data_IF_501728800985
#
_entry.id   IF_501728800985
#
_cell.length_a   1.000
_cell.length_b   1.000
_cell.length_c   1.000
_cell.angle_alpha   90.00
_cell.angle_beta   90.00
_cell.angle_gamma   90.00
#
_symmetry.space_group_name_H-M   'P 1'
#
loop_
_entity.id
_entity.type
_entity.pdbx_description
1 polymer ?
#
# COMPACT_ATOMS: atom_id res chain seq x y z
N UNK A 1 -18.94 21.39 13.61
CA UNK A 1 -17.34 21.06 12.58
C UNK A 1 -17.84 19.85 11.58
N UNK A 2 -18.52 19.95 10.30
CA UNK A 2 -19.15 18.54 9.67
C UNK A 2 -17.83 17.65 9.80
N UNK A 3 -17.83 17.26 10.24
CA UNK A 3 -17.23 15.84 10.21
C UNK A 3 -17.77 15.25 8.88
N UNK A 4 -17.15 15.26 7.28
CA UNK A 4 -17.96 14.39 5.70
C UNK A 4 -16.70 14.35 5.13
N UNK A 5 -15.59 13.69 5.39
CA UNK A 5 -14.81 13.01 3.97
C UNK A 5 -15.41 11.54 3.41
N UNK A 6 -16.87 11.26 3.35
CA UNK A 6 -17.50 10.51 2.91
C UNK A 6 -17.73 10.33 1.63
N UNK A 7 -16.34 10.62 0.60
CA UNK A 7 -16.60 10.29 -0.70
C UNK A 7 -16.51 8.98 -0.82
N UNK A 8 -17.50 8.76 -1.71
CA UNK A 8 -17.63 7.50 -2.62
C UNK A 8 -17.11 7.35 -3.97
N UNK A 9 -16.11 6.18 -3.99
CA UNK A 9 -15.29 6.21 -5.18
C UNK A 9 -15.29 4.61 -5.67
N UNK A 10 -15.23 4.49 -7.00
CA UNK A 10 -15.44 3.33 -7.41
C UNK A 10 -14.26 2.50 -7.31
N UNK A 11 -14.38 1.14 -6.70
CA UNK A 11 -13.54 0.08 -6.84
C UNK A 11 -13.48 -0.32 -8.09
N UNK A 12 -12.78 -0.18 -8.90
CA UNK A 12 -12.73 -0.86 -10.47
C UNK A 12 -12.39 -2.41 -10.25
N UNK A 13 -10.70 -2.95 -9.58
CA UNK A 13 -9.90 -3.69 -8.98
C UNK A 13 -9.72 -4.08 -8.29
N UNK A 14 -9.23 -4.85 -7.55
CA UNK A 14 -8.44 -4.94 -5.97
C UNK A 14 -7.17 -6.24 -6.29
N UNK A 15 -6.08 -6.95 -5.69
CA UNK A 15 -5.81 -7.52 -5.78
C UNK A 15 -4.75 -7.70 -4.62
N UNK A 16 -4.32 -8.37 -3.60
CA UNK A 16 -3.33 -8.19 -2.71
C UNK A 16 -2.47 -9.95 -3.05
N UNK A 17 -1.41 -9.99 -2.29
CA UNK A 17 -0.35 -10.60 -1.87
C UNK A 17 0.22 -10.76 -0.55
N UNK A 18 0.44 -12.38 -0.08
CA UNK A 18 0.89 -12.27 0.90
C UNK A 18 2.10 -13.48 0.93
N UNK A 19 2.82 -13.67 1.62
CA UNK A 19 4.53 -14.48 1.60
C UNK A 19 4.16 -15.78 0.88
N UNK A 20 5.41 -16.12 -0.07
CA UNK A 20 5.30 -17.58 -0.47
C UNK A 20 6.07 -18.30 0.53
N UNK A 21 5.21 -20.30 0.81
CA UNK A 21 6.34 -21.19 1.03
C UNK A 21 5.43 -22.03 1.45
N UNK A 22 5.59 -23.34 2.01
CA UNK A 22 4.56 -24.40 2.83
C UNK A 22 3.52 -23.99 3.50
N UNK A 23 4.15 -22.47 4.19
CA UNK A 23 3.14 -22.07 5.40
C UNK A 23 2.27 -21.13 5.09
N UNK A 24 2.07 -21.03 3.58
CA UNK A 24 1.15 -20.08 3.34
C UNK A 24 -1.02 -20.84 2.91
N UNK A 25 -0.62 -21.53 3.39
CA UNK A 25 -1.84 -22.32 3.24
C UNK A 25 -3.10 -22.03 3.79
N UNK A 26 -4.08 -21.29 3.32
CA UNK A 26 -5.23 -20.58 3.86
C UNK A 26 -5.52 -19.03 3.53
N UNK A 27 -4.13 -18.83 3.59
CA UNK A 27 -4.39 -16.97 3.79
C UNK A 27 -4.43 -16.60 1.99
N UNK A 28 -6.02 -15.16 2.37
CA UNK A 28 -6.45 -14.75 1.40
C UNK A 28 -5.35 -14.12 0.18
N UNK A 29 -5.11 -14.67 -0.80
CA UNK A 29 -4.13 -13.68 -1.63
C UNK A 29 -3.21 -14.16 -1.87
N UNK A 30 -2.84 -15.28 -1.39
CA UNK A 30 -1.32 -16.13 -1.31
C UNK A 30 -1.18 -16.59 -2.71
N UNK A 31 0.05 -16.52 -3.20
CA UNK A 31 0.24 -16.67 -5.28
C UNK A 31 1.06 -17.58 -5.06
N UNK A 32 -0.12 -18.91 -5.94
CA UNK A 32 0.79 -20.41 -6.17
C UNK A 32 2.09 -20.40 -6.85
N UNK A 33 3.05 -19.19 -7.14
CA UNK A 33 3.96 -19.02 -7.69
C UNK A 33 5.09 -17.89 -7.44
N UNK A 34 6.26 -18.54 -7.47
CA UNK A 34 7.63 -17.27 -6.98
C UNK A 34 7.11 -16.29 -7.91
N UNK A 35 7.41 -15.05 -7.24
CA UNK A 35 7.36 -13.64 -8.00
C UNK A 35 8.26 -13.68 -9.33
N UNK A 36 8.27 -13.30 -10.64
CA UNK A 36 8.99 -12.85 -11.87
C UNK A 36 9.88 -11.72 -11.11
N UNK A 37 11.76 -12.04 -11.75
CA UNK A 37 12.27 -11.39 -11.52
C UNK A 37 12.06 -9.91 -12.38
N UNK A 38 12.51 -8.84 -12.19
CA UNK A 38 12.28 -8.12 -12.39
C UNK A 38 13.54 -6.55 -12.98
N UNK A 39 13.65 -6.67 -14.49
CA UNK A 39 15.04 -6.26 -14.27
C UNK A 39 15.79 -5.02 -13.31
N UNK A 40 16.60 -4.97 -13.08
CA UNK A 40 16.89 -3.83 -12.27
C UNK A 40 16.71 -3.82 -10.74
N UNK A 41 15.78 -4.59 -10.04
CA UNK A 41 15.25 -5.11 -8.79
C UNK A 41 15.64 -6.68 -8.93
N UNK A 42 17.09 -6.75 -8.41
CA UNK A 42 17.45 -7.97 -7.41
C UNK A 42 17.74 -8.47 -6.24
N UNK A 43 17.85 -7.61 -5.42
CA UNK A 43 18.21 -7.50 -4.27
C UNK A 43 17.43 -7.82 -2.65
N UNK A 44 16.05 -6.93 -3.66
CA UNK A 44 14.50 -7.85 -2.53
C UNK A 44 13.84 -7.69 -2.81
N UNK A 45 12.44 -8.16 -2.14
CA UNK A 45 11.35 -8.54 -3.00
C UNK A 45 10.63 -7.60 -3.13
N UNK A 46 10.58 -6.61 -2.25
CA UNK A 46 9.83 -5.04 -2.17
C UNK A 46 9.33 -4.77 -3.91
N UNK A 47 10.24 -4.38 -4.61
CA UNK A 47 10.39 -3.90 -6.32
C UNK A 47 9.49 -5.32 -6.78
N UNK A 48 9.81 -6.62 -7.09
CA UNK A 48 9.01 -7.45 -7.46
C UNK A 48 7.22 -7.87 -6.77
N UNK A 49 7.14 -7.50 -5.63
CA UNK A 49 6.24 -7.49 -4.78
C UNK A 49 5.31 -6.68 -5.01
N UNK A 50 5.43 -5.27 -5.40
CA UNK A 50 4.81 -4.11 -5.77
C UNK A 50 4.14 -4.40 -6.96
N UNK A 51 5.19 -4.88 -8.35
CA UNK A 51 5.00 -4.93 -9.44
C UNK A 51 3.70 -6.05 -9.81
N UNK A 52 3.99 -7.24 -8.85
CA UNK A 52 2.86 -8.40 -9.00
C UNK A 52 1.51 -7.71 -8.44
N UNK A 53 1.57 -7.32 -7.25
CA UNK A 53 0.47 -6.98 -6.69
C UNK A 53 -0.30 -5.81 -7.68
N UNK A 54 0.55 -4.79 -8.11
CA UNK A 54 -0.12 -3.78 -9.09
C UNK A 54 -0.52 -5.04 -10.31
N UNK A 55 0.34 -5.55 -10.84
CA UNK A 55 0.09 -6.12 -12.06
C UNK A 55 -1.35 -6.76 -11.70
N UNK A 56 -1.45 -7.51 -11.13
CA UNK A 56 -2.60 -8.83 -10.90
C UNK A 56 -4.07 -7.87 -10.88
N UNK A 57 -4.04 -6.59 -10.18
CA UNK A 57 -4.93 -5.44 -9.88
C UNK A 57 -5.24 -4.97 -11.18
N UNK A 58 -4.25 -4.43 -12.00
CA UNK A 58 -4.29 -3.68 -13.67
C UNK A 58 -4.79 -4.65 -14.50
N UNK A 59 -4.19 -5.68 -14.36
CA UNK A 59 -4.54 -6.88 -15.58
C UNK A 59 -3.80 -7.31 -16.31
N UNK A 60 -3.87 -7.75 -17.69
CA UNK A 60 -3.26 -7.58 -19.11
C UNK A 60 -3.54 -5.72 -19.34
N UNK A 61 -2.09 -5.62 -19.97
CA UNK A 61 -1.65 -4.35 -20.15
C UNK A 61 -2.56 -4.10 -21.63
N UNK A 62 -2.38 -5.15 -22.87
CA UNK A 62 -3.09 -4.95 -23.98
C UNK A 62 -4.27 -5.15 -24.27
N UNK A 63 -4.94 -5.62 -23.16
CA UNK A 63 -6.52 -5.81 -23.19
C UNK A 63 -6.95 -4.72 -23.41
N UNK A 64 -7.87 -4.23 -24.79
CA UNK A 64 -8.94 -3.31 -25.09
C UNK A 64 -9.86 -2.88 -23.97
N UNK A 65 -10.10 -4.26 -23.06
CA UNK A 65 -11.40 -3.88 -22.04
C UNK A 65 -9.74 -3.90 -20.57
N UNK A 66 -9.02 -3.51 -20.70
CA UNK A 66 -7.85 -3.77 -19.36
C UNK A 66 -8.73 -2.60 -18.56
N UNK A 67 -8.20 -2.48 -16.81
CA UNK A 67 -9.04 -2.04 -16.09
C UNK A 67 -7.92 -0.61 -16.48
N UNK A 68 -7.03 -0.03 -16.76
CA UNK A 68 -6.32 1.18 -17.20
C UNK A 68 -6.85 1.27 -18.31
N UNK A 69 -7.25 0.94 -19.82
CA UNK A 69 -7.15 0.97 -20.94
C UNK A 69 -7.02 2.44 -20.82
N UNK A 70 -8.03 3.42 -21.60
CA UNK A 70 -7.48 4.38 -22.25
C UNK A 70 -7.72 5.89 -21.42
N UNK A 71 -7.51 5.32 -20.53
CA UNK A 71 -6.95 6.28 -18.74
C UNK A 71 -5.49 6.23 -18.32
N UNK A 72 -4.86 5.30 -19.37
CA UNK A 72 -3.42 5.25 -18.62
C UNK A 72 -2.75 6.70 -18.05
N UNK A 73 -2.74 7.27 -19.03
CA UNK A 73 -2.01 9.12 -19.12
C UNK A 73 -2.61 9.71 -17.74
N UNK A 74 -4.14 9.35 -17.46
CA UNK A 74 -4.68 10.24 -16.35
C UNK A 74 -4.71 9.12 -15.19
N UNK A 75 -4.03 8.46 -15.04
CA UNK A 75 -3.89 7.06 -13.78
C UNK A 75 -2.98 7.58 -12.97
N UNK A 76 -3.43 8.41 -11.78
CA UNK A 76 -2.00 8.68 -10.86
C UNK A 76 -2.01 7.01 -9.99
N UNK A 77 -0.68 7.09 -9.55
CA UNK A 77 -0.09 6.09 -8.36
C UNK A 77 0.09 6.43 -7.24
N UNK A 78 -0.35 5.83 -6.05
CA UNK A 78 -0.20 6.38 -4.40
C UNK A 78 0.54 4.78 -3.62
N UNK A 79 1.78 5.00 -3.99
CA UNK A 79 2.50 3.63 -3.06
C UNK A 79 2.37 4.08 -1.31
N UNK A 80 1.95 3.49 -0.33
CA UNK A 80 1.85 3.20 0.63
C UNK A 80 2.92 2.09 1.53
N UNK A 81 4.05 2.92 2.21
CA UNK A 81 4.95 1.82 2.50
C UNK A 81 5.78 2.79 4.24
N UNK A 82 5.56 1.71 5.00
CA UNK A 82 6.22 2.58 6.62
C UNK A 82 7.75 2.62 6.28
N UNK A 83 8.34 1.49 5.48
CA UNK A 83 9.74 0.91 5.88
C UNK A 83 10.46 1.31 4.43
N UNK A 84 9.65 1.34 3.47
CA UNK A 84 10.28 1.08 2.40
C UNK A 84 10.84 0.14 1.76
N UNK A 85 12.17 -0.07 1.09
CA UNK A 85 12.71 -1.20 0.51
C UNK A 85 14.10 -1.25 1.44
N UNK A 86 13.83 -2.02 2.88
CA UNK A 86 15.06 -1.86 3.64
C UNK A 86 15.88 -2.61 3.17
N UNK A 87 16.14 -4.03 2.89
CA UNK A 87 16.71 -5.06 2.49
C UNK A 87 17.66 -4.55 2.00
N UNK A 88 17.30 -4.07 0.57
CA UNK A 88 18.03 -3.17 -0.05
C UNK A 88 18.72 -1.98 0.41
N UNK A 89 18.45 -1.27 1.15
CA UNK A 89 18.68 -0.10 2.42
C UNK A 89 19.88 -0.56 3.03
N UNK A 90 19.63 -1.78 3.60
CA UNK A 90 20.17 -2.27 5.03
C UNK A 90 21.84 -2.74 4.09
N UNK A 91 21.33 -3.82 2.80
CA UNK A 91 22.79 -3.78 2.10
C UNK A 91 23.47 -3.15 1.13
N UNK A 92 23.10 -2.27 0.66
CA UNK A 92 23.36 -0.77 0.74
C UNK A 92 24.66 0.04 1.49
N UNK A 93 23.80 -0.02 2.88
CA UNK A 93 24.69 0.21 3.75
C UNK A 93 25.67 -0.73 4.54
N UNK A 94 25.50 -1.85 4.61
CA UNK A 94 26.57 -3.00 4.91
C UNK A 94 27.69 -2.74 3.73
N UNK A 95 27.63 -2.75 2.35
CA UNK A 95 28.80 -2.75 1.14
C UNK A 95 29.38 -1.47 1.53
N UNK A 96 28.70 -0.28 1.79
CA UNK A 96 29.61 1.11 1.93
C UNK A 96 30.33 0.99 3.43
N UNK A 97 29.75 0.65 4.77
CA UNK A 97 31.00 0.20 6.09
C UNK A 97 31.65 -0.66 5.15
N UNK A 98 32.19 -1.45 4.72
CA UNK A 98 32.99 -2.75 4.16
C UNK A 98 33.87 -1.85 3.22
N UNK A 99 33.86 -0.77 2.61
CA UNK A 99 34.42 -0.14 1.57
C UNK A 99 34.42 -0.95 0.49
N UNK A 100 33.59 -1.22 0.35
CA UNK A 100 33.17 -1.60 -1.36
C UNK A 100 32.52 -0.66 -2.41
N UNK A 101 32.74 -0.49 -3.33
CA UNK A 101 32.27 0.21 -4.52
C UNK A 101 30.89 -0.17 -4.24
N UNK A 102 29.80 0.52 -3.97
CA UNK A 102 28.36 0.24 -4.46
C UNK A 102 27.99 0.94 -5.82
N UNK A 103 27.33 -0.17 -6.10
CA UNK A 103 27.02 -0.35 -7.97
C UNK A 103 26.04 0.83 -7.50
N UNK A 104 26.46 1.48 -8.86
CA UNK A 104 25.18 3.15 -8.94
C UNK A 104 23.22 2.63 -8.94
N UNK A 105 23.36 1.36 -9.63
CA UNK A 105 21.98 1.05 -9.58
C UNK A 105 21.31 0.38 -8.20
N UNK A 106 22.30 0.14 -7.43
CA UNK A 106 21.56 0.04 -5.88
C UNK A 106 21.17 1.36 -5.27
N UNK A 107 21.25 2.56 -5.49
CA UNK A 107 20.66 3.72 -5.46
C UNK A 107 19.63 4.01 -5.74
N UNK A 108 19.25 3.63 -7.39
CA UNK A 108 18.04 3.59 -7.94
C UNK A 108 16.94 2.41 -7.22
N UNK A 109 17.88 1.28 -6.61
CA UNK A 109 17.24 0.19 -6.11
C UNK A 109 16.04 0.31 -4.93
N UNK A 110 17.03 1.57 -4.36
CA UNK A 110 16.61 1.72 -2.53
C UNK A 110 15.54 2.74 -3.24
N UNK A 111 15.36 3.60 -3.91
CA UNK A 111 13.63 4.43 -3.69
C UNK A 111 12.60 3.91 -3.83
N UNK A 112 11.49 3.33 -2.98
CA UNK A 112 10.89 3.16 -2.76
C UNK A 112 9.98 2.98 -3.76
N UNK A 113 10.00 4.25 -5.15
CA UNK A 113 9.15 4.46 -5.98
C UNK A 113 9.59 3.93 -7.42
N UNK A 114 10.81 3.94 -7.48
CA UNK A 114 11.68 3.32 -8.57
C UNK A 114 10.93 2.18 -9.10
N UNK A 115 10.54 1.27 -8.72
CA UNK A 115 9.69 0.37 -8.85
C UNK A 115 8.67 0.30 -10.01
N UNK A 116 7.57 1.94 -9.49
CA UNK A 116 6.47 2.10 -10.51
C UNK A 116 7.00 2.48 -12.04
N UNK A 117 8.28 3.05 -12.47
CA UNK A 117 8.85 3.47 -13.37
C UNK A 117 8.39 1.97 -14.33
N UNK A 118 8.25 0.46 -13.91
CA UNK A 118 7.90 -0.49 -14.93
C UNK A 118 6.57 -0.75 -14.67
N UNK A 119 5.52 -0.37 -14.43
CA UNK A 119 4.18 0.21 -14.23
C UNK A 119 3.74 0.96 -15.15
N UNK A 120 4.39 2.28 -14.66
CA UNK A 120 3.99 3.27 -15.74
C UNK A 120 4.65 2.91 -17.49
N UNK A 121 5.37 2.58 -17.97
CA UNK A 121 6.04 2.64 -18.94
C UNK A 121 5.04 1.36 -19.63
N UNK A 122 4.73 0.17 -18.67
CA UNK A 122 3.66 -0.86 -19.21
C UNK A 122 2.47 -0.27 -19.79
N UNK A 123 2.05 0.01 -18.40
CA UNK A 123 0.53 0.61 -18.65
C UNK A 123 -0.01 2.28 -19.14
N UNK A 124 1.18 2.40 -19.72
CA UNK A 124 0.83 4.42 -20.16
C UNK A 124 0.56 4.88 -19.00
N UNK A 125 0.71 4.94 -17.89
CA UNK A 125 0.30 5.57 -16.67
C UNK A 125 1.72 6.86 -16.56
N UNK A 126 0.95 8.47 -16.76
CA UNK A 126 1.85 9.07 -16.89
C UNK A 126 1.13 10.24 -16.04
N UNK A 127 0.49 10.13 -15.06
CA UNK A 127 -0.53 11.26 -13.91
C UNK A 127 0.75 11.03 -12.57
N UNK A 128 0.18 11.66 -11.51
CA UNK A 128 0.89 11.68 -10.28
C UNK A 128 1.70 10.63 -10.11
N UNK A 129 2.89 10.31 -9.10
CA UNK A 129 3.14 9.60 -8.94
C UNK A 129 4.05 9.79 -7.25
N UNK A 130 3.20 8.91 -6.16
CA UNK A 130 3.69 9.78 -4.93
C UNK A 130 3.35 8.32 -3.78
N UNK A 131 4.37 8.38 -2.82
CA UNK A 131 5.33 7.81 -2.02
C UNK A 131 4.72 8.32 -0.59
N UNK A 132 3.58 7.20 0.38
CA UNK A 132 3.60 7.95 1.70
C UNK A 132 4.04 6.95 2.25
N UNK A 133 4.87 7.42 3.26
CA UNK A 133 5.59 6.79 4.96
C UNK A 133 4.76 7.99 5.83
N UNK A 134 3.75 7.11 6.29
CA UNK A 134 3.27 8.03 7.37
C UNK A 134 3.04 7.35 8.45
N UNK A 135 3.14 7.68 9.33
CA UNK A 135 2.16 6.93 11.12
C UNK A 135 1.63 7.49 11.75
N UNK A 136 -0.13 6.43 12.63
CA UNK A 136 0.19 5.64 12.42
C UNK A 136 -0.46 4.71 10.92
N UNK A 137 -0.82 4.85 10.37
CA UNK A 137 -1.88 4.78 9.07
C UNK A 137 -1.71 5.19 7.66
N UNK A 138 -0.68 4.44 7.10
CA UNK A 138 0.16 4.51 5.81
C UNK A 138 -1.23 4.00 5.20
N UNK A 139 -2.05 3.29 5.14
CA UNK A 139 -3.20 2.97 4.24
C UNK A 139 -4.13 3.98 4.32
N UNK A 140 -4.53 4.30 5.38
CA UNK A 140 -5.68 5.57 5.74
C UNK A 140 -5.57 7.15 4.93
N UNK A 141 -3.79 6.95 5.14
CA UNK A 141 -3.56 8.42 4.12
C UNK A 141 -3.09 8.35 2.76
N UNK A 142 -2.66 7.03 1.98
CA UNK A 142 -2.80 7.03 0.98
C UNK A 142 -4.08 6.61 0.20
N UNK A 143 -4.99 6.69 0.87
CA UNK A 143 -6.66 6.14 0.77
C UNK A 143 -6.80 7.68 0.42
N UNK A 144 -6.71 8.81 1.50
CA UNK A 144 -6.91 9.94 1.19
C UNK A 144 -6.48 10.68 0.59
N UNK A 145 -5.09 10.57 -0.09
CA UNK A 145 -4.51 11.26 -0.74
C UNK A 145 -4.97 10.79 -2.31
N UNK A 146 -5.04 9.32 -2.59
CA UNK A 146 -5.70 8.80 -3.99
C UNK A 146 -7.40 9.71 -4.40
N UNK A 147 -7.98 9.76 -3.01
CA UNK A 147 -9.76 10.56 -3.20
C UNK A 147 -9.42 11.76 -3.55
N UNK A 148 -8.70 12.59 -2.77
CA UNK A 148 -8.38 13.92 -3.31
C UNK A 148 -7.50 14.24 -4.58
N UNK A 149 -7.11 13.34 -5.30
CA UNK A 149 -6.64 13.17 -6.40
C UNK A 149 -7.52 12.99 -7.26
N UNK A 150 -8.65 12.26 -6.92
CA UNK A 150 -9.45 12.02 -7.67
C UNK A 150 -10.71 13.45 -8.19
N UNK A 151 -10.64 14.39 -7.05
CA UNK A 151 -11.36 15.43 -7.20
C UNK A 151 -10.81 16.12 -8.16
N UNK A 152 -9.31 16.28 -8.86
CA UNK A 152 -8.99 16.75 -10.12
C UNK A 152 -9.70 16.18 -11.33
N UNK A 153 -10.42 16.95 -12.14
CA UNK A 153 -11.06 16.26 -13.42
C UNK A 153 -10.00 15.42 -14.19
N UNK A 154 -8.96 16.08 -14.28
CA UNK A 154 -7.84 15.59 -14.88
C UNK A 154 -7.13 14.12 -15.02
N UNK A 155 -7.78 13.73 -13.86
CA UNK A 155 -7.14 12.38 -13.39
C UNK A 155 -8.41 11.64 -13.41
N UNK A 156 -8.62 10.27 -13.89
CA UNK A 156 -9.61 9.30 -14.14
C UNK A 156 -9.37 8.26 -13.01
N UNK A 157 -8.00 8.20 -12.67
CA UNK A 157 -8.01 7.10 -12.24
C UNK A 157 -7.12 6.70 -10.98
N UNK A 158 -6.78 6.39 -9.80
CA UNK A 158 -5.76 6.04 -9.12
C UNK A 158 -5.57 4.62 -8.85
N UNK A 159 -4.37 4.43 -8.69
CA UNK A 159 -4.00 2.92 -8.32
C UNK A 159 -3.45 3.50 -6.62
N UNK A 160 -3.75 2.49 -5.37
CA UNK A 160 -3.16 2.81 -4.47
C UNK A 160 -2.31 1.31 -3.96
N UNK A 161 -1.05 1.40 -3.85
CA UNK A 161 -0.79 0.29 -3.41
C UNK A 161 0.22 -0.05 -1.58
N UNK A 162 -0.40 -0.38 -1.24
CA UNK A 162 0.45 -1.07 0.17
C UNK A 162 1.14 -2.11 -0.15
N UNK A 163 2.49 -1.74 0.63
CA UNK A 163 3.80 -2.66 0.90
C UNK A 163 4.25 -3.17 1.92
N UNK A 164 4.89 -3.75 2.45
CA UNK A 164 5.63 -4.49 3.25
C UNK A 164 6.32 -5.44 2.91
N UNK A 165 7.55 -5.41 3.13
CA UNK A 165 8.26 -6.98 3.53
C UNK A 165 8.76 -7.32 4.94
N UNK A 166 9.20 -8.30 5.26
CA UNK A 166 9.24 -8.57 6.46
C UNK A 166 10.21 -8.02 7.61
N UNK A 167 10.19 -7.43 8.40
CA UNK A 167 11.07 -6.46 9.64
C UNK A 167 12.93 -7.24 9.41
N UNK A 168 13.51 -6.82 8.68
CA UNK A 168 14.47 -7.18 9.35
C UNK A 168 15.15 -6.41 10.61
N UNK A 169 15.98 -7.05 11.39
CA UNK A 169 16.83 -6.23 12.61
C UNK A 169 16.55 -5.03 13.07
N UNK A 170 16.84 -3.85 11.77
CA UNK A 170 17.06 -2.53 11.98
C UNK A 170 15.66 -2.45 12.44
N UNK A 171 14.53 -2.54 11.49
CA UNK A 171 13.13 -2.26 11.64
C UNK A 171 13.00 -2.61 12.59
N UNK A 172 12.97 -3.95 13.49
CA UNK A 172 12.38 -4.25 14.91
C UNK A 172 13.29 -3.50 15.70
N UNK A 173 14.65 -3.14 15.79
CA UNK A 173 15.18 -2.00 16.90
C UNK A 173 14.43 -0.63 16.49
N UNK A 174 13.90 -0.07 15.46
CA UNK A 174 13.28 1.23 15.69
C UNK A 174 11.84 0.94 15.55
N UNK A 175 11.24 -0.25 15.54
CA UNK A 175 9.73 -0.40 16.29
C UNK A 175 9.89 -0.52 17.91
N UNK A 176 11.14 -1.25 18.59
CA UNK A 176 11.13 -1.30 19.92
C UNK A 176 11.29 0.54 20.27
N UNK A 177 12.18 0.91 20.11
CA UNK A 177 12.26 2.61 20.32
C UNK A 177 11.13 3.33 20.20
N UNK A 178 10.79 2.88 19.19
CA UNK A 178 9.15 4.27 18.92
C UNK A 178 8.29 3.55 19.63
N UNK A 179 8.06 2.14 20.37
CA UNK A 179 7.07 1.51 21.28
C UNK A 179 7.79 2.45 22.59
N UNK A 180 8.39 2.55 23.35
CA UNK A 180 9.12 3.40 24.25
C UNK A 180 8.98 4.55 24.36
N UNK A 181 8.61 5.42 23.22
CA UNK A 181 8.39 6.60 22.93
C UNK A 181 6.87 6.50 22.87
N UNK A 182 5.86 5.93 23.03
CA UNK A 182 4.56 5.50 22.96
C UNK A 182 3.86 5.37 21.37
N UNK A 183 4.40 4.76 20.80
CA UNK A 183 3.95 4.41 19.50
C UNK A 183 3.37 3.25 19.00
N UNK A 184 2.47 2.69 18.89
CA UNK A 184 1.91 1.26 19.19
C UNK A 184 1.84 1.05 17.73
N UNK A 185 3.08 0.63 17.22
CA UNK A 185 2.98 0.55 15.44
C UNK A 185 2.96 -1.47 15.38
N UNK A 186 2.33 -1.95 14.59
CA UNK A 186 2.45 -3.59 14.45
C UNK A 186 3.10 -4.00 13.10
N UNK A 187 4.50 -4.37 13.32
CA UNK A 187 5.04 -4.89 12.19
C UNK A 187 4.33 -6.15 11.50
N UNK A 188 4.15 -6.03 10.47
CA UNK A 188 4.33 -7.25 9.64
C UNK A 188 4.90 -8.62 9.52
N UNK A 189 4.32 -9.28 9.67
CA UNK A 189 5.32 -10.95 10.13
C UNK A 189 5.27 -11.25 8.97
N UNK A 190 5.23 -11.04 7.85
CA UNK A 190 6.02 -11.41 6.64
C UNK A 190 5.87 -10.41 5.13
N UNK A 191 6.53 -10.30 4.16
CA UNK A 191 5.76 -10.05 2.90
C UNK A 191 4.47 -10.04 2.47
N UNK A 192 3.96 -8.76 2.05
CA UNK A 192 2.70 -8.28 1.60
C UNK A 192 2.43 -7.18 1.13
N UNK A 193 1.69 -6.88 -0.34
CA UNK A 193 1.39 -6.32 -1.20
C UNK A 193 -0.38 -6.29 -1.42
N UNK A 194 -1.27 -5.25 -1.32
CA UNK A 194 -1.80 -4.80 -1.54
C UNK A 194 -2.33 -3.64 -2.97
N UNK A 195 -2.96 -4.19 -3.92
CA UNK A 195 -3.43 -3.24 -4.76
C UNK A 195 -4.88 -2.80 -5.35
N UNK A 196 -5.10 -1.82 -4.82
CA UNK A 196 -6.46 -1.15 -5.51
C UNK A 196 -6.58 -0.08 -6.56
N UNK A 197 -7.30 -0.51 -7.56
CA UNK A 197 -7.85 0.72 -8.24
C UNK A 197 -9.27 1.36 -8.50
N UNK A 198 -9.00 2.49 -8.06
CA UNK A 198 -10.44 3.52 -7.75
C UNK A 198 -10.06 4.44 -9.04
N UNK A 199 -11.82 4.79 -8.91
CA UNK A 199 -11.96 5.91 -10.18
C UNK A 199 -13.43 6.79 -9.48
N UNK A 200 -13.69 7.84 -10.08
CA UNK A 200 -15.58 8.34 -9.52
C UNK A 200 -16.26 7.78 -9.87
N UNK A 201 -17.36 7.89 -9.33
CA UNK A 201 -18.82 7.60 -9.61
C UNK A 201 -19.37 8.26 -10.73
N UNK A 202 -19.38 7.59 -11.77
CA UNK A 202 -19.65 8.99 -12.91
C UNK A 202 -21.56 8.17 -13.44
N UNK A 203 -21.40 7.12 -12.63
CA UNK A 203 -23.15 6.60 -13.25
C UNK A 203 -23.54 5.37 -11.82
N UNK A 204 -24.50 4.71 -11.40
CA UNK A 204 -24.56 3.67 -10.48
C UNK A 204 -24.27 2.60 -11.33
N UNK A 205 -23.39 2.04 -12.26
CA UNK A 205 -22.75 1.01 -12.61
C UNK A 205 -22.74 -0.20 -12.11
N UNK A 206 -22.74 -0.15 -10.69
CA UNK A 206 -23.05 -1.32 -10.16
C UNK A 206 -21.74 -1.53 -9.19
N UNK A 207 -20.80 -0.92 -9.46
CA UNK A 207 -19.63 -1.21 -9.09
C UNK A 207 -19.29 -1.09 -7.69
N UNK A 208 -18.59 -2.34 -7.12
CA UNK A 208 -18.13 -2.03 -5.50
C UNK A 208 -18.11 -0.41 -5.37
N UNK A 209 -18.10 0.16 -4.53
CA UNK A 209 -18.20 1.22 -3.98
C UNK A 209 -17.05 1.40 -2.70
N UNK A 210 -15.99 1.84 -2.44
CA UNK A 210 -15.40 2.57 -1.32
C UNK A 210 -15.84 3.95 -0.90
N UNK A 211 -16.24 3.87 0.83
CA UNK A 211 -16.80 4.95 1.56
C UNK A 211 -15.63 5.22 2.37
N UNK A 212 -14.97 6.05 2.36
CA UNK A 212 -14.04 6.92 3.80
C UNK A 212 -14.53 7.28 4.94
N UNK A 213 -14.64 6.81 5.88
CA UNK A 213 -15.16 7.26 7.28
C UNK A 213 -14.17 7.62 7.85
N UNK A 214 -14.56 8.52 8.83
CA UNK A 214 -13.73 8.92 10.00
C UNK A 214 -14.25 8.37 11.15
N UNK A 215 -13.70 7.54 11.84
CA UNK A 215 -14.21 6.84 12.98
C UNK A 215 -14.17 7.86 14.15
N UNK A 216 -15.75 8.35 14.95
CA UNK A 216 -16.01 8.96 16.11
C UNK A 216 -14.73 8.54 17.06
N UNK A 217 -14.42 8.75 18.04
CA UNK A 217 -13.58 8.25 19.23
C UNK A 217 -14.61 7.58 20.42
N UNK A 218 -15.27 6.58 19.54
CA UNK A 218 -16.41 5.49 20.55
C UNK A 218 -16.16 4.38 19.70
N UNK A 219 -16.58 2.77 20.21
CA UNK A 219 -16.79 2.04 19.22
C UNK A 219 -15.58 1.19 18.40
N UNK A 220 -14.42 0.22 18.71
CA UNK A 220 -14.07 -0.84 17.82
C UNK A 220 -15.32 -1.76 17.00
N UNK A 221 -15.63 -1.07 15.98
CA UNK A 221 -16.23 -2.06 15.72
C UNK A 221 -14.91 -3.72 14.81
N UNK A 222 -15.41 -4.11 15.62
CA UNK A 222 -14.62 -5.89 15.36
C UNK A 222 -15.28 -6.36 14.05
N UNK A 223 -14.27 -6.79 13.09
CA UNK A 223 -14.78 -7.46 12.03
C UNK A 223 -14.10 -8.64 12.33
N UNK A 224 -15.23 -10.20 12.58
CA UNK A 224 -14.91 -10.92 13.24
C UNK A 224 -14.25 -11.92 12.18
N UNK A 225 -12.83 -11.94 12.02
CA UNK A 225 -11.87 -12.99 11.38
C UNK A 225 -10.84 -12.96 12.50
N UNK A 226 -10.33 -14.22 12.72
CA UNK A 226 -8.94 -13.93 13.43
C UNK A 226 -7.66 -13.76 12.04
N UNK A 227 -7.64 -12.81 11.89
CA UNK A 227 -6.36 -12.73 10.72
C UNK A 227 -5.53 -14.00 10.72
N UNK A 228 -5.37 -14.57 10.04
CA UNK A 228 -3.85 -16.02 10.12
C UNK A 228 -2.99 -15.44 9.99
N UNK A 229 -2.59 -14.15 10.05
CA UNK A 229 -0.76 -13.79 10.06
C UNK A 229 -1.30 -12.28 10.30
N UNK A 230 -0.84 -11.71 11.74
CA UNK A 230 -0.15 -10.22 11.83
C UNK A 230 0.37 -9.96 10.70
N UNK A 231 -0.67 -8.70 9.91
CA UNK A 231 0.54 -8.08 8.48
C UNK A 231 0.30 -6.55 8.88
N UNK A 232 0.30 -6.11 10.08
CA UNK A 232 0.47 -4.94 10.85
C UNK A 232 -0.51 -4.23 10.14
N UNK A 233 -0.08 -2.37 9.63
CA UNK A 233 -0.90 -2.09 9.50
C UNK A 233 -1.69 -2.17 7.78
N UNK A 234 -1.19 -2.90 7.63
CA UNK A 234 -1.63 -3.61 5.87
C UNK A 234 -2.96 -4.63 6.42
N UNK A 235 -3.53 -5.09 7.38
CA UNK A 235 -4.48 -6.04 7.42
C UNK A 235 -5.57 -5.54 6.84
N UNK A 236 -5.91 -4.53 6.92
CA UNK A 236 -7.32 -3.56 6.88
C UNK A 236 -7.64 -3.55 5.48
N UNK A 237 -6.14 -2.78 4.90
CA UNK A 237 -6.41 -2.96 3.26
C UNK A 237 -5.93 -4.39 2.31
N UNK A 238 -5.87 -5.03 3.20
CA UNK A 238 -5.54 -6.95 2.18
C UNK A 238 -7.20 -7.24 2.41
N UNK A 239 -7.33 -6.90 4.03
CA UNK A 239 -8.63 -7.29 3.88
C UNK A 239 -10.08 -6.86 2.31
N UNK A 240 -9.87 -5.72 2.90
CA UNK A 240 -10.70 -4.65 1.93
C UNK A 240 -10.08 -5.14 0.43
N UNK A 241 -8.82 -5.67 -0.19
CA UNK A 241 -8.67 -5.95 -1.65
C UNK A 241 -9.17 -7.74 -1.83
N UNK A 242 -8.90 -8.18 -0.85
CA UNK A 242 -9.15 -9.58 -0.94
C UNK A 242 -10.29 -9.85 -0.94
N UNK A 243 -11.46 -8.84 0.19
CA UNK A 243 -13.29 -9.09 -0.20
C UNK A 243 -13.26 -8.31 -1.63
N UNK A 244 -12.85 -7.21 -1.92
CA UNK A 244 -13.36 -6.55 -3.49
C UNK A 244 -13.04 -7.20 -4.75
N UNK A 245 -11.75 -8.29 -4.49
CA UNK A 245 -11.20 -9.04 -5.56
C UNK A 245 -11.76 -9.96 -6.02
N UNK A 246 -12.66 -10.27 -5.26
CA UNK A 246 -13.82 -11.41 -5.64
C UNK A 246 -15.22 -10.82 -6.74
N UNK A 247 -14.70 -9.75 -6.60
CA UNK A 247 -15.79 -9.00 -7.82
C UNK A 247 -17.17 -8.80 -7.17
N UNK A 248 -17.39 -9.19 -6.10
CA UNK A 248 -18.91 -8.93 -5.77
C UNK A 248 -18.95 -7.39 -5.85
N UNK A 249 -20.28 -6.92 -5.83
CA UNK A 249 -20.83 -5.40 -5.93
C UNK A 249 -20.98 -5.45 -4.99
N UNK A 250 -20.41 -5.02 -3.73
CA UNK A 250 -20.67 -4.34 -2.15
C UNK A 250 -19.99 -3.11 -2.02
N UNK A 251 -20.55 -2.80 -0.85
CA UNK A 251 -20.44 -1.24 -0.64
C UNK A 251 -19.13 -1.50 0.72
N UNK A 252 -18.04 -0.96 0.35
CA UNK A 252 -17.14 -1.05 1.25
C UNK A 252 -16.66 0.23 2.34
N UNK A 253 -16.62 0.19 3.64
CA UNK A 253 -16.02 1.31 4.49
C UNK A 253 -14.68 0.99 4.80
N UNK A 254 -13.47 2.11 4.80
CA UNK A 254 -12.75 2.40 5.17
C UNK A 254 -12.75 3.17 5.80
N UNK A 255 -12.36 2.47 7.79
CA UNK A 255 -11.99 3.59 8.61
C UNK A 255 -11.14 3.74 8.77
N UNK A 256 -10.57 4.91 8.63
CA UNK A 256 -9.10 6.13 8.93
C UNK A 256 -9.22 6.32 10.10
N UNK A 257 -8.03 5.62 10.79
CA UNK A 257 -7.56 6.47 11.97
C UNK A 257 -7.51 7.83 11.81
N UNK A 258 -7.90 8.34 13.46
CA UNK A 258 -7.84 9.50 13.61
C UNK A 258 -6.62 10.02 14.30
N UNK A 259 -5.72 10.83 13.94
CA UNK A 259 -4.46 10.94 14.68
C UNK A 259 -4.65 12.18 15.49
N UNK A 260 -4.45 11.46 16.55
CA UNK A 260 -4.61 13.17 17.93
C UNK A 260 -3.45 12.97 17.95
N UNK A 261 -2.42 14.04 18.11
CA UNK A 261 -1.38 14.40 18.71
C UNK A 261 -1.71 14.83 19.48
N UNK A 262 -1.66 14.21 20.97
CA UNK A 262 -1.27 14.72 22.50
C UNK A 262 -0.25 15.50 22.42
N UNK A 263 -0.15 16.78 22.37
CA UNK A 263 1.01 17.90 22.61
C UNK A 263 0.58 18.09 24.06
N UNK A 264 0.67 17.46 24.93
CA UNK A 264 0.80 17.50 26.85
C UNK A 264 2.19 17.66 26.52
N UNK A 265 3.11 18.97 26.15
CA UNK A 265 4.15 19.28 26.57
C UNK A 265 4.07 19.92 28.07
N UNK A 266 4.14 19.34 28.89
CA UNK A 266 4.27 19.57 30.05
C UNK A 266 6.02 20.36 30.01
N UNK A 267 6.05 21.63 30.71
CA UNK A 267 6.92 22.93 30.48
C UNK A 267 7.27 22.08 32.19
N UNK A 268 8.90 21.77 32.47
CA UNK A 268 9.07 21.87 33.66
C UNK A 268 8.91 23.21 34.19
N UNK A 269 8.12 23.72 35.49
CA UNK A 269 8.13 24.54 36.41
C UNK A 269 10.20 24.87 37.14
N UNK A 270 10.52 25.74 36.89
CA UNK A 270 11.74 26.19 37.64
C UNK A 270 10.81 27.01 39.01
#
# INVERSE_FOLDING_TARGET
MPSVLASDRAIVSAACLTPWGEEASGVPGAAPKELPKISGFAISRFGPLVHAAASACLGPADASDGHVGRFGARTAIVLATMYGDVVTVDTATQWTVAGKLSNPLMFFQSVSTSILSHLTRRYGIYGPLTCISAVPDPAGDALRVADALLDDPELHQVLVIGVEIEPNERVRRVNELTAAAGWRLRLPAGDAAAAILLRRIETDTGAARLTLSEKPLATTCGISGKPAVPLGWLSNLMELCADAGTGRQEAYTYELSSVHRDHSVTTPHA
#
